data_IF_739332299524
#
_entry.id   IF_739332299524
#
_cell.length_a   1.000
_cell.length_b   1.000
_cell.length_c   1.000
_cell.angle_alpha   90.00
_cell.angle_beta   90.00
_cell.angle_gamma   90.00
#
_symmetry.space_group_name_H-M   'P 1'
#
loop_
_entity.id
_entity.type
_entity.pdbx_description
1 polymer ?
#
# COMPACT_ATOMS: atom_id res chain seq x y z
N UNK A 1 0.89 23.40 -17.11
CA UNK A 1 0.43 21.79 -18.19
C UNK A 1 1.06 21.14 -17.16
N UNK A 2 0.31 20.76 -15.43
CA UNK A 2 0.86 19.99 -14.42
C UNK A 2 -0.50 19.25 -13.83
N UNK A 3 -1.38 18.41 -14.84
CA UNK A 3 -2.65 17.80 -14.28
C UNK A 3 -2.56 16.26 -14.22
N UNK A 4 -1.27 15.75 -15.08
CA UNK A 4 -0.65 14.31 -15.44
C UNK A 4 -0.01 13.80 -14.28
N UNK A 5 1.02 14.61 -13.31
CA UNK A 5 1.61 14.16 -12.25
C UNK A 5 0.99 13.71 -10.62
N UNK A 6 -0.21 13.92 -10.71
CA UNK A 6 -1.07 13.52 -9.70
C UNK A 6 -1.60 12.52 -9.54
N UNK A 7 -2.46 12.37 -10.57
CA UNK A 7 -3.23 11.09 -11.11
C UNK A 7 -2.50 10.20 -11.30
N UNK A 8 -1.25 10.04 -12.06
CA UNK A 8 -0.57 8.81 -12.00
C UNK A 8 0.06 8.23 -10.17
N UNK A 9 -0.13 9.27 -9.20
CA UNK A 9 0.43 9.04 -8.31
C UNK A 9 -0.17 7.93 -7.16
N UNK A 10 -1.83 8.59 -7.54
CA UNK A 10 -2.99 8.09 -6.90
C UNK A 10 -3.30 7.03 -7.64
N UNK A 11 -3.18 6.44 -8.77
CA UNK A 11 -3.45 5.14 -9.53
C UNK A 11 -2.33 4.53 -8.72
N UNK A 12 -0.98 4.93 -8.46
CA UNK A 12 0.15 3.72 -8.28
C UNK A 12 -0.15 3.12 -6.58
N UNK A 13 -0.96 4.31 -5.73
CA UNK A 13 -1.35 4.43 -4.53
C UNK A 13 -2.05 3.23 -4.44
N UNK A 14 -3.21 3.78 -5.27
CA UNK A 14 -3.86 2.47 -5.00
C UNK A 14 -4.25 1.42 -6.00
N UNK A 15 -3.29 1.31 -6.11
CA UNK A 15 -2.33 -0.28 -6.89
C UNK A 15 -1.82 -0.69 -5.19
N UNK A 16 -0.38 -0.46 -5.07
CA UNK A 16 -0.34 -0.43 -4.15
C UNK A 16 -1.09 -1.56 -2.69
N UNK A 17 -2.23 -0.20 -2.21
CA UNK A 17 -3.05 -0.68 -1.51
C UNK A 17 -4.10 -1.97 -1.67
N UNK A 18 -4.23 -1.80 -2.96
CA UNK A 18 -5.04 -2.73 -3.50
C UNK A 18 -4.67 -4.66 -3.53
N UNK A 19 -2.86 -4.28 -3.76
CA UNK A 19 -2.10 -5.53 -3.60
C UNK A 19 -2.06 -5.81 -2.33
N UNK A 20 -1.75 -4.77 -1.51
CA UNK A 20 -1.93 -5.16 0.11
C UNK A 20 -2.95 -5.59 0.67
N UNK A 21 -4.54 -4.89 0.40
CA UNK A 21 -5.61 -5.92 0.80
C UNK A 21 -5.98 -7.08 0.24
N UNK A 22 -5.29 -7.44 -1.02
CA UNK A 22 -5.42 -8.71 -1.81
C UNK A 22 -4.83 -9.90 -0.20
N UNK A 23 -3.91 -9.30 0.32
CA UNK A 23 -3.17 -10.35 0.45
C UNK A 23 -2.87 -10.50 2.01
N UNK A 24 -3.88 -9.52 2.75
CA UNK A 24 -3.89 -9.16 4.14
C UNK A 24 -4.67 -10.22 4.95
N UNK A 25 -5.43 -11.21 4.14
CA UNK A 25 -6.05 -12.69 4.88
C UNK A 25 -5.03 -13.68 4.89
N UNK A 26 -3.95 -13.49 3.87
CA UNK A 26 -3.11 -14.43 3.87
C UNK A 26 -1.84 -14.11 5.06
N UNK A 27 -1.42 -12.64 6.05
CA UNK A 27 -0.77 -12.35 6.41
C UNK A 27 0.24 -11.11 5.99
N UNK A 28 -0.06 -10.93 4.73
CA UNK A 28 0.58 -10.17 3.75
C UNK A 28 1.31 -10.57 2.49
N UNK A 29 1.44 -10.05 1.38
CA UNK A 29 2.17 -10.31 0.09
C UNK A 29 4.23 -11.07 0.37
N UNK A 30 3.79 -12.30 -0.18
CA UNK A 30 5.31 -12.38 0.08
C UNK A 30 6.57 -11.84 -0.65
N UNK A 31 8.12 -11.98 -0.51
CA UNK A 31 8.86 -10.88 -1.10
C UNK A 31 9.12 -10.78 -2.16
N UNK A 32 9.15 -12.28 -3.05
CA UNK A 32 9.23 -12.29 -4.47
C UNK A 32 8.13 -11.67 -5.22
N UNK A 33 6.67 -11.64 -4.85
CA UNK A 33 5.49 -11.26 -5.68
C UNK A 33 5.79 -9.55 -5.22
N UNK A 34 6.53 -8.79 -3.91
CA UNK A 34 6.46 -7.47 -3.92
C UNK A 34 7.66 -6.98 -4.97
N UNK A 35 8.67 -7.96 -5.29
CA UNK A 35 9.26 -7.52 -6.57
C UNK A 35 8.76 -8.06 -7.84
N UNK A 36 8.53 -8.91 -7.69
CA UNK A 36 7.49 -9.10 -9.66
C UNK A 36 6.43 -7.93 -9.58
N UNK A 37 5.70 -7.62 -8.74
CA UNK A 37 4.55 -7.04 -9.46
C UNK A 37 5.38 -4.91 -9.40
N UNK A 38 5.97 -4.73 -8.17
CA UNK A 38 6.40 -3.40 -8.16
C UNK A 38 8.03 -3.00 -8.27
N UNK A 39 8.90 -4.34 -8.63
CA UNK A 39 10.71 -3.88 -8.75
C UNK A 39 10.90 -3.20 -6.90
N UNK A 40 10.26 -3.57 -6.35
CA UNK A 40 10.39 -2.99 -4.61
C UNK A 40 10.70 -3.57 -3.64
N UNK A 41 12.10 -3.96 -2.95
CA UNK A 41 12.27 -4.40 -2.03
C UNK A 41 11.14 -4.72 -1.19
N UNK A 42 10.89 -5.49 0.16
CA UNK A 42 9.98 -5.28 1.03
C UNK A 42 9.99 -4.16 2.11
N UNK A 43 10.94 -4.03 2.30
CA UNK A 43 10.78 -2.60 3.42
C UNK A 43 10.81 -1.56 2.78
N UNK A 44 10.76 -1.71 1.56
CA UNK A 44 10.54 -0.29 0.58
C UNK A 44 8.63 -0.38 0.42
N UNK A 45 8.07 -1.26 -0.07
CA UNK A 45 7.13 -1.42 -0.23
C UNK A 45 6.33 -1.35 1.12
N UNK A 46 6.89 -2.00 2.46
CA UNK A 46 6.09 -1.56 3.62
C UNK A 46 6.12 -0.13 3.75
N UNK A 47 7.59 0.90 3.97
CA UNK A 47 7.76 1.76 4.12
C UNK A 47 6.58 2.90 3.59
N UNK A 48 6.52 2.55 1.99
CA UNK A 48 5.95 3.55 1.44
C UNK A 48 4.29 3.08 1.30
N UNK A 49 3.46 1.97 1.64
CA UNK A 49 2.79 1.57 1.96
C UNK A 49 1.93 2.29 3.42
N UNK A 50 2.78 2.15 3.73
CA UNK A 50 2.56 3.12 5.37
C UNK A 50 2.41 4.54 5.05
N UNK A 51 3.47 5.23 4.38
CA UNK A 51 3.35 6.96 3.85
C UNK A 51 2.07 7.05 3.42
N UNK A 52 1.73 6.01 2.37
CA UNK A 52 0.02 6.37 1.67
C UNK A 52 -1.16 6.04 2.90
N UNK A 53 -1.23 5.06 3.25
CA UNK A 53 -1.74 4.71 4.98
C UNK A 53 -2.14 6.61 5.32
N UNK A 54 -0.56 6.82 5.62
CA UNK A 54 -0.55 8.01 6.53
C UNK A 54 -1.32 9.52 6.03
N UNK A 55 -1.28 9.28 4.42
CA UNK A 55 -1.06 10.61 3.55
C UNK A 55 -2.74 10.62 2.97
N UNK A 56 -3.48 9.29 2.32
CA UNK A 56 -4.62 9.58 2.11
C UNK A 56 -5.36 8.72 3.03
N UNK A 57 -6.93 8.92 3.03
CA UNK A 57 -7.93 8.33 3.86
C UNK A 57 -8.07 7.04 3.29
N UNK A 58 -9.05 6.20 3.88
CA UNK A 58 -9.68 5.07 3.20
C UNK A 58 -10.42 5.45 2.28
N UNK A 59 -11.52 6.17 2.15
CA UNK A 59 -11.99 6.16 1.25
C UNK A 59 -11.60 6.57 -0.23
N UNK A 60 -10.52 7.59 -0.18
CA UNK A 60 -9.93 8.00 -1.43
C UNK A 60 -8.83 6.41 -1.93
N UNK A 61 -8.74 5.77 -0.82
CA UNK A 61 -7.82 4.75 -1.16
C UNK A 61 -8.80 3.42 -1.54
N UNK A 62 -9.77 3.67 -1.74
CA UNK A 62 -11.10 2.69 -2.06
C UNK A 62 -11.47 1.38 -1.22
N UNK A 63 -10.88 1.61 0.69
CA UNK A 63 -10.98 0.73 1.19
C UNK A 63 -12.14 0.81 2.58
N UNK A 64 -12.28 -0.30 3.19
CA UNK A 64 -13.05 -0.35 4.23
C UNK A 64 -12.35 0.45 5.95
N UNK A 65 -12.83 0.93 6.40
CA UNK A 65 -11.47 1.70 7.36
C UNK A 65 -11.26 0.74 8.27
N UNK A 66 -12.07 -0.73 8.29
CA UNK A 66 -11.14 -1.61 9.46
C UNK A 66 -10.37 -2.30 8.70
N UNK A 67 -10.20 -2.02 7.33
CA UNK A 67 -9.07 -2.63 6.33
C UNK A 67 -7.97 -1.93 6.40
N UNK A 68 -8.49 -0.11 6.22
CA UNK A 68 -7.11 0.50 6.63
C UNK A 68 -6.40 0.75 7.42
N UNK A 69 -6.93 0.58 8.95
CA UNK A 69 -6.23 -0.08 10.07
C UNK A 69 -5.56 -0.73 10.32
N UNK A 70 -6.21 -2.24 9.74
CA UNK A 70 -5.69 -3.47 9.83
C UNK A 70 -4.93 -3.31 8.78
N UNK A 71 -4.64 -2.81 7.62
CA UNK A 71 -2.67 -2.62 6.75
C UNK A 71 -2.04 -2.34 7.43
N UNK A 72 -2.40 -0.75 8.29
CA UNK A 72 -1.72 0.30 9.05
C UNK A 72 -1.27 -0.31 9.87
N UNK A 73 -1.41 -1.48 10.74
CA UNK A 73 -0.80 -2.15 12.01
C UNK A 73 0.13 -2.90 11.38
N UNK A 74 -0.18 -3.78 10.36
CA UNK A 74 0.90 -4.27 9.45
C UNK A 74 1.98 -4.04 9.05
N UNK A 75 2.18 -2.61 8.51
CA UNK A 75 3.05 -2.01 8.35
C UNK A 75 4.12 -1.16 9.55
N UNK A 76 3.34 -1.43 10.30
CA UNK A 76 4.16 -1.30 11.62
C UNK A 76 4.90 -3.05 12.17
N UNK A 77 4.61 -3.83 12.19
CA UNK A 77 4.73 -4.82 12.65
C UNK A 77 5.99 -5.18 11.43
N UNK A 78 6.17 -4.67 10.22
CA UNK A 78 7.05 -5.47 9.54
C UNK A 78 8.38 -4.19 9.26
N UNK A 79 8.46 -3.36 10.00
CA UNK A 79 9.45 -2.02 9.79
C UNK A 79 10.69 -2.60 11.18
N UNK A 80 10.18 -2.99 12.05
CA UNK A 80 10.52 -3.20 13.56
C UNK A 80 12.06 -4.08 13.23
#
# INVERSE_FOLDING_TARGET
MSSFQTTTRLSEAIELVTFAARWHPYGGPEDEEILIYFGLTPDRYHLRLGHLLDFYDSTTLGLSRDLHRALRRHCCEQVD
#
